data_IF_900538205776
#
_entry.id   IF_900538205776
#
_cell.length_a   1.000
_cell.length_b   1.000
_cell.length_c   1.000
_cell.angle_alpha   90.00
_cell.angle_beta   90.00
_cell.angle_gamma   90.00
#
_symmetry.space_group_name_H-M   'P 1'
#
loop_
_entity.id
_entity.type
_entity.pdbx_description
1 polymer ?
#
# COMPACT_ATOMS: atom_id res chain seq x y z
N UNK A 1 -2.57 -13.72 3.88
CA UNK A 1 -2.21 -12.91 2.50
C UNK A 1 -2.81 -11.52 2.04
N UNK A 2 -2.54 -10.36 2.22
CA UNK A 2 -3.15 -9.00 1.63
C UNK A 2 -4.82 -9.02 2.47
N UNK A 3 -4.70 -8.63 3.61
CA UNK A 3 -5.58 -8.69 4.25
C UNK A 3 -6.87 -9.74 4.70
N UNK A 4 -6.52 -10.70 4.78
CA UNK A 4 -6.92 -12.28 4.89
C UNK A 4 -7.36 -12.99 3.24
N UNK A 5 -7.55 -13.96 3.28
CA UNK A 5 -8.23 -14.85 2.39
C UNK A 5 -9.13 -15.97 2.78
N UNK A 6 -10.34 -16.43 2.42
CA UNK A 6 -11.09 -17.80 2.43
C UNK A 6 -11.10 -18.39 1.17
N UNK A 7 -11.55 -19.40 1.29
CA UNK A 7 -11.64 -20.51 0.52
C UNK A 7 -13.34 -21.50 0.83
N UNK A 8 -13.97 -21.71 -0.52
CA UNK A 8 -15.47 -22.34 0.04
C UNK A 8 -15.09 -23.99 -1.14
N UNK A 9 -15.21 -24.59 -0.12
CA UNK A 9 -15.58 -25.72 -0.74
C UNK A 9 -16.81 -26.73 -0.92
N UNK A 10 -17.03 -26.66 -1.98
CA UNK A 10 -18.86 -27.23 -2.46
C UNK A 10 -18.61 -28.54 -2.55
N UNK A 11 -19.51 -29.51 -2.05
CA UNK A 11 -19.57 -30.99 -2.45
C UNK A 11 -21.21 -31.35 -2.64
N UNK A 12 -20.97 -32.21 -3.59
CA UNK A 12 -22.41 -32.62 -4.26
C UNK A 12 -23.57 -32.98 -3.15
N UNK A 13 -24.91 -33.50 -3.41
CA UNK A 13 -25.57 -33.29 -2.51
C UNK A 13 -25.81 -35.30 -1.76
N UNK A 14 -24.91 -35.52 -2.89
CA UNK A 14 -24.72 -37.18 -2.13
C UNK A 14 -23.39 -37.40 -1.61
N UNK A 15 -22.55 -36.44 -1.37
CA UNK A 15 -21.16 -36.39 -0.45
C UNK A 15 -21.34 -36.73 0.72
N UNK A 16 -20.57 -37.70 1.33
CA UNK A 16 -20.72 -37.83 2.58
C UNK A 16 -20.07 -36.98 3.63
N UNK A 17 -19.45 -35.41 2.44
CA UNK A 17 -19.12 -34.64 3.60
C UNK A 17 -19.92 -33.50 4.51
N UNK A 18 -20.02 -33.55 5.66
CA UNK A 18 -20.73 -32.35 6.35
C UNK A 18 -20.36 -31.14 6.50
N UNK A 19 -21.41 -30.03 6.35
CA UNK A 19 -20.64 -27.99 5.88
C UNK A 19 -21.00 -28.29 7.60
N UNK A 20 -19.80 -27.54 7.27
CA UNK A 20 -19.60 -26.95 8.49
C UNK A 20 -20.57 -25.83 9.01
N UNK A 21 -21.74 -26.16 9.48
CA UNK A 21 -23.26 -25.14 9.48
C UNK A 21 -22.69 -23.31 10.12
N UNK A 22 -22.27 -24.24 11.42
CA UNK A 22 -22.10 -23.14 12.27
C UNK A 22 -21.19 -22.13 11.97
N UNK A 23 -19.85 -22.43 11.34
CA UNK A 23 -18.87 -21.41 10.81
C UNK A 23 -19.78 -20.48 9.15
N UNK A 24 -20.76 -21.45 8.79
CA UNK A 24 -21.41 -20.76 7.28
C UNK A 24 -22.42 -19.69 8.15
N UNK A 25 -22.85 -20.09 9.32
CA UNK A 25 -23.73 -18.86 10.05
C UNK A 25 -23.47 -17.81 10.59
N UNK A 26 -22.21 -18.30 11.26
CA UNK A 26 -21.07 -16.94 11.50
C UNK A 26 -21.04 -16.02 10.13
N UNK A 27 -20.34 -16.36 9.21
CA UNK A 27 -20.11 -15.80 8.20
C UNK A 27 -21.11 -15.04 7.77
N UNK A 28 -22.41 -15.69 7.09
CA UNK A 28 -23.78 -15.18 6.66
C UNK A 28 -24.22 -13.85 7.94
N UNK A 29 -24.07 -14.10 9.35
CA UNK A 29 -24.63 -13.19 10.64
C UNK A 29 -23.62 -11.94 10.12
N UNK A 30 -21.90 -11.84 10.02
CA UNK A 30 -21.31 -11.04 9.42
C UNK A 30 -21.61 -10.13 8.80
N UNK A 31 -22.01 -10.81 7.60
CA UNK A 31 -22.26 -9.86 6.49
C UNK A 31 -23.28 -9.26 5.98
N UNK A 32 -24.43 -9.88 7.21
CA UNK A 32 -26.00 -9.22 7.26
C UNK A 32 -25.52 -8.14 6.96
N UNK A 33 -25.04 -6.91 7.37
CA UNK A 33 -24.78 -5.57 6.95
C UNK A 33 -24.73 -5.55 5.77
N UNK A 34 -24.05 -5.72 4.79
CA UNK A 34 -24.25 -5.87 3.83
C UNK A 34 -25.41 -5.68 2.88
N UNK A 35 -25.94 -6.13 3.02
CA UNK A 35 -27.64 -6.18 2.27
C UNK A 35 -27.71 -4.91 2.13
N UNK A 36 -27.21 -3.76 3.26
CA UNK A 36 -27.68 -2.05 3.21
C UNK A 36 -26.69 -1.42 2.46
N UNK A 37 -27.02 -0.24 2.14
CA UNK A 37 -26.22 0.70 1.13
C UNK A 37 -24.90 1.26 2.43
N UNK A 38 -25.11 1.69 3.76
CA UNK A 38 -24.66 2.00 4.86
C UNK A 38 -23.09 1.47 4.58
N UNK A 39 -22.57 0.60 4.84
CA UNK A 39 -21.22 0.25 4.78
C UNK A 39 -20.46 0.76 3.76
N UNK A 40 -21.33 0.31 2.83
CA UNK A 40 -20.50 0.79 1.02
C UNK A 40 -20.51 2.24 1.11
N UNK A 41 -20.85 2.96 1.70
CA UNK A 41 -21.00 4.80 1.54
C UNK A 41 -20.59 4.95 2.70
N UNK A 42 -20.34 4.45 3.99
CA UNK A 42 -19.10 4.74 5.22
C UNK A 42 -17.87 4.48 4.16
N UNK A 43 -17.66 2.96 3.49
CA UNK A 43 -16.27 2.70 2.90
C UNK A 43 -15.79 3.53 1.57
N UNK A 44 -16.81 4.04 1.11
CA UNK A 44 -16.75 5.31 -0.24
C UNK A 44 -16.14 6.53 0.14
N UNK A 45 -17.04 6.93 1.51
CA UNK A 45 -16.26 8.20 2.20
C UNK A 45 -15.18 7.96 2.90
N UNK A 46 -14.57 6.56 3.56
CA UNK A 46 -13.18 6.66 4.06
C UNK A 46 -12.04 6.63 2.93
N UNK A 47 -12.44 6.07 1.54
CA UNK A 47 -11.60 5.95 0.59
C UNK A 47 -11.38 7.67 -0.27
N UNK A 48 -12.39 7.94 -0.02
CA UNK A 48 -12.39 9.65 -0.03
C UNK A 48 -11.24 10.26 0.13
N UNK A 49 -11.78 10.60 1.68
CA UNK A 49 -10.73 11.21 2.61
C UNK A 49 -9.40 10.71 2.85
N UNK A 50 -9.16 9.61 2.77
CA UNK A 50 -7.83 8.98 2.60
C UNK A 50 -7.16 9.10 1.26
N UNK A 51 -7.99 9.19 0.18
CA UNK A 51 -7.32 9.83 -1.09
C UNK A 51 -6.93 11.22 -0.88
N UNK A 52 -7.85 12.17 -0.19
CA UNK A 52 -7.23 13.54 0.07
C UNK A 52 -6.23 13.91 0.38
N UNK A 53 -6.29 12.68 2.05
CA UNK A 53 -4.62 13.01 2.87
C UNK A 53 -3.52 12.32 2.22
N UNK A 54 -3.48 11.39 1.22
CA UNK A 54 -2.07 11.28 0.90
C UNK A 54 -1.94 12.20 -0.51
N UNK A 55 -2.92 12.87 -1.67
CA UNK A 55 -2.40 13.41 -2.17
C UNK A 55 -2.33 15.01 -1.64
N UNK A 56 -2.79 15.58 -0.31
CA UNK A 56 -2.22 16.64 0.58
C UNK A 56 -1.06 16.47 0.66
N UNK A 57 -0.35 15.71 1.42
CA UNK A 57 0.44 15.25 2.29
C UNK A 57 1.64 14.82 0.64
N UNK A 58 1.65 14.20 -0.14
CA UNK A 58 2.65 14.94 -1.41
C UNK A 58 2.58 16.13 -1.63
N UNK A 59 1.52 16.95 -2.01
CA UNK A 59 1.54 18.41 -2.72
C UNK A 59 2.22 19.11 -1.45
N UNK A 60 2.48 18.76 -0.01
CA UNK A 60 2.63 19.68 0.79
C UNK A 60 4.29 19.15 1.14
N UNK A 61 4.95 17.77 0.65
CA UNK A 61 6.44 17.97 0.91
C UNK A 61 6.98 18.33 -0.27
N UNK A 62 6.33 18.42 -1.73
CA UNK A 62 6.64 19.30 -2.64
C UNK A 62 6.78 20.47 -2.61
N UNK A 63 6.08 20.99 -2.02
CA UNK A 63 6.01 22.83 -1.99
C UNK A 63 7.14 23.33 -1.00
N UNK A 64 7.59 21.81 -0.56
CA UNK A 64 8.72 22.47 0.93
C UNK A 64 10.25 22.21 -0.18
N UNK A 65 9.95 21.95 -1.59
CA UNK A 65 10.89 21.14 -1.91
C UNK A 65 12.07 19.96 -1.79
N UNK A 66 11.29 18.91 -1.22
CA UNK A 66 11.59 17.68 -1.24
C UNK A 66 10.99 16.76 -2.24
N UNK A 67 11.70 16.17 -2.51
CA UNK A 67 11.88 15.05 -3.53
C UNK A 67 11.25 13.52 -2.94
N UNK A 68 10.60 13.15 -3.79
CA UNK A 68 9.40 12.00 -3.56
C UNK A 68 9.63 10.67 -4.39
N UNK A 69 10.19 9.66 -4.55
CA UNK A 69 10.61 8.53 -5.05
C UNK A 69 9.24 7.56 -4.68
N UNK A 70 8.49 6.52 -5.89
CA UNK A 70 7.97 5.34 -5.37
C UNK A 70 8.33 4.07 -4.88
N UNK A 71 8.15 3.48 -4.15
CA UNK A 71 8.82 2.48 -4.05
C UNK A 71 7.89 0.79 -4.10
N UNK A 72 8.52 -0.03 -5.51
CA UNK A 72 7.57 -1.44 -5.77
C UNK A 72 6.86 -0.44 -6.95
N UNK A 73 6.86 -0.90 -7.88
CA UNK A 73 6.14 -0.84 -9.39
C UNK A 73 4.98 -1.82 -9.68
N UNK A 74 3.77 -2.35 -8.02
CA UNK A 74 3.13 -3.32 -8.22
C UNK A 74 1.60 -2.57 -9.19
N UNK A 75 0.36 -3.76 -8.80
CA UNK A 75 -0.82 -3.24 -9.60
C UNK A 75 -1.44 -2.95 -8.09
N UNK A 76 -0.94 -3.22 -7.11
CA UNK A 76 -2.15 -2.35 -6.21
C UNK A 76 -1.74 -0.98 -6.04
N UNK A 77 -0.33 -0.76 -6.23
CA UNK A 77 0.04 0.58 -5.74
C UNK A 77 -0.40 1.36 -7.13
N UNK A 78 -0.49 0.78 -8.65
CA UNK A 78 -1.01 1.88 -9.37
C UNK A 78 -2.15 2.38 -9.71
N UNK A 79 -3.12 1.39 -8.71
CA UNK A 79 -4.58 1.75 -8.18
C UNK A 79 -4.53 3.16 -7.52
N UNK A 80 -3.43 3.07 -6.47
CA UNK A 80 -3.57 4.15 -5.42
C UNK A 80 -3.23 5.57 -6.12
N UNK A 81 -2.19 5.03 -7.56
CA UNK A 81 -1.46 6.49 -7.74
C UNK A 81 -2.61 6.76 -8.72
N UNK A 82 -3.20 5.98 -9.41
CA UNK A 82 -4.80 6.50 -9.95
C UNK A 82 -5.76 7.20 -9.52
N UNK A 83 -6.23 5.91 -8.67
CA UNK A 83 -7.60 6.92 -7.73
C UNK A 83 -6.99 8.07 -6.99
N UNK A 84 -5.71 8.05 -6.61
CA UNK A 84 -5.21 9.76 -6.08
C UNK A 84 -4.48 10.90 -6.86
N UNK A 85 -5.05 10.67 -7.97
CA UNK A 85 -4.39 11.53 -8.99
C UNK A 85 -2.68 12.13 -8.78
N UNK A 86 -1.89 10.65 -8.48
CA UNK A 86 -0.34 11.14 -8.58
C UNK A 86 -0.13 10.72 -9.77
N UNK A 87 0.84 11.53 -10.32
CA UNK A 87 1.51 11.34 -11.56
C UNK A 87 3.38 11.84 -11.00
N UNK A 88 3.82 12.08 -12.45
CA UNK A 88 5.25 12.58 -11.49
C UNK A 88 5.65 13.79 -11.39
N UNK A 89 4.66 14.08 -11.29
CA UNK A 89 4.72 16.05 -10.31
C UNK A 89 5.16 15.77 -9.00
N UNK A 90 3.86 14.60 -8.61
CA UNK A 90 4.30 14.41 -6.95
C UNK A 90 5.36 13.46 -6.51
N UNK A 91 5.32 12.25 -7.62
CA UNK A 91 6.13 11.23 -7.52
C UNK A 91 7.32 11.16 -8.66
N UNK A 92 8.54 11.80 -8.86
CA UNK A 92 9.49 12.07 -9.41
C UNK A 92 9.64 10.81 -10.30
N UNK A 93 9.60 9.32 -9.77
CA UNK A 93 9.92 8.19 -10.26
C UNK A 93 9.51 6.76 -9.28
N UNK A 94 9.24 6.00 -10.00
CA UNK A 94 9.24 4.25 -8.78
C UNK A 94 10.59 3.70 -9.34
N UNK A 95 11.05 2.99 -7.92
CA UNK A 95 11.98 2.10 -7.96
C UNK A 95 10.87 0.82 -7.72
N UNK A 96 11.88 0.12 -8.38
CA UNK A 96 11.40 -1.51 -8.28
C UNK A 96 12.55 -2.19 -8.92
N UNK A 97 12.16 -3.81 -8.32
CA UNK A 97 13.35 -4.51 -8.51
C UNK A 97 13.38 -5.88 -9.83
N UNK A 98 12.10 -5.46 -10.50
CA UNK A 98 11.99 -6.11 -11.75
C UNK A 98 12.74 -5.82 -13.06
N UNK A 99 13.87 -6.38 -13.47
CA UNK A 99 14.20 -5.47 -14.23
C UNK A 99 13.35 -5.00 -15.80
N UNK A 100 12.70 -6.23 -16.11
CA UNK A 100 11.39 -6.26 -17.12
C UNK A 100 10.40 -5.00 -16.65
N UNK A 101 10.75 -3.88 -15.89
CA UNK A 101 9.68 -3.28 -15.75
C UNK A 101 10.36 -1.63 -15.88
N UNK A 102 12.21 -1.75 -15.87
CA UNK A 102 13.28 -0.65 -15.67
C UNK A 102 12.80 -0.21 -17.40
N UNK A 103 12.76 1.34 -17.21
CA UNK A 103 12.34 2.26 -18.31
C UNK A 103 10.94 2.39 -18.84
N UNK A 104 10.02 1.74 -18.21
CA UNK A 104 8.77 2.02 -18.63
C UNK A 104 7.58 2.46 -17.88
N UNK A 105 6.90 3.12 -17.97
CA UNK A 105 5.88 4.08 -17.30
C UNK A 105 4.81 3.66 -16.44
N UNK A 106 4.12 3.83 -15.45
CA UNK A 106 3.39 3.04 -15.20
C UNK A 106 1.99 3.51 -15.67
N UNK A 107 1.16 2.75 -15.88
CA UNK A 107 -0.68 2.61 -16.72
C UNK A 107 -1.03 3.85 -15.93
N UNK A 108 -1.69 4.76 -16.60
CA UNK A 108 -2.47 5.78 -16.15
C UNK A 108 -1.56 7.25 -15.42
N UNK A 109 -0.95 6.84 -14.52
CA UNK A 109 -0.18 7.56 -13.98
C UNK A 109 1.21 8.38 -14.68
N UNK A 110 1.41 7.92 -15.76
CA UNK A 110 2.98 7.82 -16.61
C UNK A 110 4.39 8.12 -15.55
N UNK A 111 4.36 7.63 -14.81
CA UNK A 111 5.46 7.73 -13.68
C UNK A 111 6.69 6.80 -14.36
N UNK A 112 8.05 6.71 -14.13
CA UNK A 112 8.90 5.89 -14.84
C UNK A 112 9.07 5.16 -13.66
N UNK A 113 9.64 3.87 -14.25
CA UNK A 113 9.88 2.81 -13.05
C UNK A 113 11.75 3.00 -13.56
N UNK A 114 12.21 2.76 -11.92
CA UNK A 114 13.58 3.05 -12.20
C UNK A 114 14.48 1.32 -11.46
N UNK A 115 15.80 0.99 -11.66
CA UNK A 115 16.15 0.50 -10.88
C UNK A 115 16.25 0.60 -9.51
N UNK A 116 15.80 -0.32 -7.97
CA UNK A 116 16.39 0.67 -6.95
C UNK A 116 17.81 0.87 -6.72
N UNK A 117 19.01 0.64 -7.35
CA UNK A 117 19.87 0.85 -7.09
C UNK A 117 19.99 2.50 -7.31
N UNK A 118 19.76 2.81 -8.45
CA UNK A 118 19.41 4.17 -8.82
C UNK A 118 18.82 4.95 -8.25
N UNK A 119 17.67 4.57 -7.12
CA UNK A 119 16.52 5.64 -6.05
C UNK A 119 17.71 5.40 -5.04
N UNK A 120 18.78 4.60 -4.85
CA UNK A 120 19.95 4.68 -3.57
C UNK A 120 20.65 5.86 -3.99
N UNK A 121 21.28 5.73 -5.44
CA UNK A 121 22.17 6.95 -5.81
C UNK A 121 21.31 8.64 -5.71
N UNK A 122 20.30 8.74 -6.22
CA UNK A 122 19.61 9.94 -5.93
C UNK A 122 19.23 10.39 -4.35
N UNK A 123 18.78 9.03 -3.51
CA UNK A 123 18.76 9.96 -1.98
C UNK A 123 17.52 10.86 -2.04
N UNK A 124 16.18 10.12 -2.67
CA UNK A 124 15.48 11.09 -2.79
C UNK A 124 15.17 11.22 -1.08
N UNK A 125 14.18 12.59 -0.31
CA UNK A 125 13.97 13.21 0.77
C UNK A 125 13.04 11.92 1.35
N UNK A 126 12.07 11.42 0.74
CA UNK A 126 10.91 10.22 0.56
C UNK A 126 10.54 8.89 0.18
N UNK A 127 10.62 8.04 0.62
CA UNK A 127 10.18 6.74 -0.03
C UNK A 127 8.68 6.77 0.15
N UNK A 128 7.59 6.70 -1.11
CA UNK A 128 6.52 6.14 -0.69
C UNK A 128 6.08 5.07 -1.47
N UNK A 129 5.99 4.39 -0.47
CA UNK A 129 5.71 2.97 -0.39
C UNK A 129 4.27 2.02 -1.16
N UNK A 130 4.27 1.79 -2.48
CA UNK A 130 3.02 1.31 -3.28
C UNK A 130 3.20 -0.24 -2.87
N UNK A 131 3.77 -0.61 -2.28
CA UNK A 131 4.13 -2.25 -2.07
C UNK A 131 3.65 -2.28 -0.29
N UNK A 132 2.73 -1.48 0.18
CA UNK A 132 2.62 -1.78 1.95
C UNK A 132 2.90 -3.23 2.52
N UNK A 133 2.10 -4.23 1.58
CA UNK A 133 1.61 -5.52 2.21
C UNK A 133 3.31 -6.21 2.72
N UNK A 134 4.16 -5.76 1.89
CA UNK A 134 5.75 -5.91 2.12
C UNK A 134 6.10 -4.96 3.45
N UNK A 135 5.93 -4.71 4.45
CA UNK A 135 5.98 -3.58 5.36
C UNK A 135 7.54 -3.78 6.21
N UNK A 136 7.41 -5.17 6.39
CA UNK A 136 8.62 -5.53 7.33
C UNK A 136 9.68 -5.97 6.38
N UNK A 137 9.93 -6.14 5.21
CA UNK A 137 10.89 -6.51 4.00
C UNK A 137 11.20 -5.29 3.68
N UNK A 138 10.41 -4.11 3.89
CA UNK A 138 10.76 -2.73 3.30
C UNK A 138 11.22 -2.09 4.07
N UNK A 139 11.00 -2.07 5.32
CA UNK A 139 11.91 -1.27 6.31
C UNK A 139 13.27 -2.08 6.90
N UNK A 140 13.02 -3.48 6.58
CA UNK A 140 14.44 -4.20 6.76
C UNK A 140 15.59 -4.06 5.56
N UNK A 141 14.66 -3.91 3.89
CA UNK A 141 15.84 -3.70 2.98
C UNK A 141 16.39 -1.85 2.85
N UNK A 142 15.70 -1.26 3.37
CA UNK A 142 16.00 0.30 3.44
C UNK A 142 16.12 1.04 5.17
N UNK A 143 16.86 -0.06 5.44
CA UNK A 143 17.02 0.43 7.07
C UNK A 143 18.15 1.42 6.97
N UNK A 144 19.28 1.26 6.18
CA UNK A 144 20.52 2.17 6.17
C UNK A 144 20.18 3.53 5.53
N UNK A 145 18.73 3.33 4.49
CA UNK A 145 18.47 4.70 3.84
C UNK A 145 17.93 5.55 4.86
N UNK A 146 16.94 4.82 6.25
CA UNK A 146 16.19 5.78 7.04
C UNK A 146 16.87 6.41 7.97
N UNK A 147 18.01 5.52 8.33
CA UNK A 147 19.34 5.76 9.45
C UNK A 147 20.09 6.94 8.67
N UNK A 148 20.24 6.90 7.92
CA UNK A 148 21.11 8.00 6.77
C UNK A 148 20.04 9.45 6.89
N UNK A 149 19.05 9.14 7.20
CA UNK A 149 17.79 10.64 7.42
C UNK A 149 16.60 10.81 6.50
N UNK A 150 16.47 9.76 5.34
CA UNK A 150 15.66 9.21 4.49
C UNK A 150 14.35 8.65 5.55
N UNK A 151 13.06 9.03 4.67
CA UNK A 151 12.00 8.90 5.38
C UNK A 151 11.01 7.94 4.41
N UNK A 152 10.73 6.68 4.90
CA UNK A 152 9.39 6.05 4.47
C UNK A 152 8.41 6.08 4.75
N UNK A 153 7.24 6.51 3.82
CA UNK A 153 6.07 6.98 4.02
C UNK A 153 5.17 5.50 3.16
N UNK A 154 4.41 5.21 4.04
CA UNK A 154 3.44 3.99 3.88
C UNK A 154 1.89 4.78 3.43
N UNK A 155 1.03 5.09 2.35
CA UNK A 155 -0.48 5.10 2.65
C UNK A 155 -0.99 4.69 3.01
N UNK A 156 -0.69 3.19 3.00
CA UNK A 156 -2.41 2.55 3.54
C UNK A 156 -1.32 1.33 4.45
N UNK A 157 -2.18 0.95 5.56
CA UNK A 157 -3.99 1.34 5.78
C UNK A 157 -3.96 2.80 6.11
N UNK A 158 -3.25 3.34 6.87
CA UNK A 158 -3.16 4.78 7.10
C UNK A 158 -1.61 5.60 6.91
N UNK A 159 -2.05 6.96 6.32
CA UNK A 159 -0.92 7.47 6.14
C UNK A 159 -0.06 7.52 7.42
N UNK A 160 1.46 7.11 7.24
CA UNK A 160 2.13 7.19 8.30
C UNK A 160 3.72 7.39 7.79
N UNK A 161 4.71 7.87 8.71
CA UNK A 161 5.81 8.06 8.36
C UNK A 161 6.91 7.03 9.32
N UNK A 162 7.92 6.76 8.75
CA UNK A 162 8.76 6.13 9.20
C UNK A 162 10.34 6.81 9.59
N UNK A 163 10.80 7.11 10.52
CA UNK A 163 12.40 7.89 10.33
C UNK A 163 13.31 6.96 11.27
N UNK A 164 14.36 7.62 11.11
CA UNK A 164 15.29 7.04 12.28
C UNK A 164 14.66 7.25 13.89
N UNK A 165 13.58 8.01 14.34
CA UNK A 165 13.43 8.38 15.42
C UNK A 165 12.26 7.05 15.96
N UNK A 166 11.82 6.69 15.16
CA UNK A 166 10.83 5.98 15.12
C UNK A 166 10.65 4.50 14.23
N UNK A 167 11.81 4.12 14.03
CA UNK A 167 12.15 3.05 13.11
C UNK A 167 12.13 1.47 13.73
N UNK A 168 12.61 1.41 15.09
CA UNK A 168 12.82 0.19 15.63
C UNK A 168 11.29 -0.29 16.34
N UNK A 169 10.59 0.68 16.65
CA UNK A 169 8.67 1.13 17.14
C UNK A 169 8.00 0.30 16.16
N UNK A 170 8.18 0.80 15.08
CA UNK A 170 7.48 0.69 13.69
C UNK A 170 8.27 -0.94 13.12
N UNK A 171 9.30 -1.33 12.99
CA UNK A 171 9.28 -2.72 12.65
C UNK A 171 9.29 -3.57 13.68
N UNK A 172 9.08 -3.23 14.95
CA UNK A 172 8.23 -4.63 15.88
C UNK A 172 6.92 -4.69 16.15
N UNK A 173 6.02 -3.45 16.00
CA UNK A 173 5.03 -3.45 15.92
C UNK A 173 4.02 -4.18 14.46
N UNK A 174 5.12 -3.81 13.38
CA UNK A 174 4.71 -4.68 12.04
C UNK A 174 3.64 -3.38 11.42
N UNK A 175 3.08 -4.33 10.31
CA UNK A 175 1.84 -4.07 9.61
C UNK A 175 0.25 -4.05 10.04
N UNK A 176 0.29 -5.22 11.09
CA UNK A 176 -1.07 -5.30 11.71
C UNK A 176 -1.49 -4.76 12.77
N UNK A 177 -0.89 -3.20 13.16
CA UNK A 177 -1.08 -2.51 14.24
C UNK A 177 -1.65 -1.51 13.54
N UNK A 178 -2.05 -1.54 12.77
CA UNK A 178 -2.55 0.42 12.01
C UNK A 178 -4.12 0.23 11.85
#
# INVERSE_FOLDING_TARGET
VNGGSFFVVGSGSKSASNPNQDKIRQILTDEEPLKTSGPYELFNRRVLEHSQEISKFLRDVKAKGKTVIGYGASTKGNIVLNHCNIDEQLIEMIADENPEKWGRVTPGSGITIIPKKQMRELKPDYLFVLIWHFYTEVLTDEKEYVMNGGRIVFGLPRLHIVDKHNYEERLRLGFEEF
#
